data_IF_686165176208
#
_entry.id   IF_686165176208
#
_cell.length_a   1.000
_cell.length_b   1.000
_cell.length_c   1.000
_cell.angle_alpha   90.00
_cell.angle_beta   90.00
_cell.angle_gamma   90.00
#
_symmetry.space_group_name_H-M   'P 1'
#
loop_
_entity.id
_entity.type
_entity.pdbx_description
1 polymer ?
#
# COMPACT_ATOMS: atom_id res chain seq x y z
N UNK A 1 46.30 4.81 52.42
CA UNK A 1 46.77 4.72 51.21
C UNK A 1 46.51 3.71 50.02
N UNK A 2 47.25 4.15 48.61
CA UNK A 2 46.85 4.04 47.14
C UNK A 2 45.83 4.01 46.90
N UNK A 3 45.68 5.20 45.99
CA UNK A 3 46.12 5.65 44.95
C UNK A 3 45.04 4.71 43.39
N UNK A 4 44.14 4.87 43.29
CA UNK A 4 43.23 4.40 42.22
C UNK A 4 43.96 5.58 40.93
N UNK A 5 44.56 4.38 39.79
CA UNK A 5 44.79 4.76 38.47
C UNK A 5 44.00 4.94 37.55
N UNK A 6 43.43 6.47 36.72
CA UNK A 6 42.60 6.42 35.95
C UNK A 6 43.49 6.18 35.13
N UNK A 7 42.48 4.77 33.90
CA UNK A 7 43.07 4.60 32.74
C UNK A 7 42.64 5.66 31.64
N UNK A 8 43.57 5.99 31.11
CA UNK A 8 42.80 7.41 30.19
C UNK A 8 43.10 6.38 28.94
N UNK A 9 41.44 6.17 28.16
CA UNK A 9 41.29 5.36 27.14
C UNK A 9 41.67 6.66 26.16
N UNK A 10 42.53 6.53 24.97
CA UNK A 10 42.35 7.82 23.51
C UNK A 10 41.84 7.39 23.28
N UNK A 11 39.90 7.77 23.26
CA UNK A 11 39.43 7.70 21.73
C UNK A 11 39.60 8.36 20.84
N UNK A 12 39.97 7.32 19.37
CA UNK A 12 40.67 7.97 18.50
C UNK A 12 39.14 8.09 17.49
N UNK A 13 38.49 9.61 17.49
CA UNK A 13 37.32 9.97 17.26
C UNK A 13 37.85 10.00 15.65
N UNK A 14 37.26 8.88 15.26
CA UNK A 14 37.22 8.94 13.07
C UNK A 14 35.60 10.16 13.19
N UNK A 15 35.74 10.59 12.13
CA UNK A 15 34.54 11.67 12.07
C UNK A 15 34.05 10.55 11.06
N UNK A 16 32.95 10.40 11.68
CA UNK A 16 31.57 9.52 10.52
C UNK A 16 31.32 10.49 10.30
N UNK A 17 31.69 10.68 8.70
CA UNK A 17 31.11 11.91 8.07
C UNK A 17 29.63 10.78 7.37
N UNK A 18 28.38 11.22 8.40
CA UNK A 18 27.01 10.95 7.76
C UNK A 18 26.46 11.68 6.77
N UNK A 19 26.72 10.58 5.39
CA UNK A 19 26.21 11.52 4.31
C UNK A 19 24.62 11.10 4.28
N UNK A 20 24.05 12.30 4.73
CA UNK A 20 22.49 12.63 5.16
C UNK A 20 22.04 12.12 3.84
N UNK A 21 21.75 11.01 3.31
CA UNK A 21 20.68 10.61 2.23
C UNK A 21 19.51 11.76 2.21
N UNK A 22 19.34 13.09 1.87
CA UNK A 22 18.27 13.87 1.70
C UNK A 22 17.24 13.20 0.89
N UNK A 23 16.25 13.04 1.00
CA UNK A 23 15.41 11.93 0.13
C UNK A 23 15.05 13.58 -0.76
N UNK A 24 15.06 13.27 -1.81
CA UNK A 24 15.43 13.93 -3.32
C UNK A 24 13.42 13.77 -3.79
N UNK A 25 12.85 14.93 -3.17
CA UNK A 25 11.57 14.85 -3.95
C UNK A 25 11.67 15.17 -5.54
N UNK A 26 10.92 13.88 -6.28
CA UNK A 26 11.24 13.67 -7.94
C UNK A 26 10.28 14.52 -8.71
N UNK A 27 8.80 14.31 -7.86
CA UNK A 27 7.40 15.12 -8.40
C UNK A 27 6.93 15.62 -7.29
N UNK A 28 6.80 17.67 -7.93
CA UNK A 28 6.58 18.41 -7.09
C UNK A 28 4.86 18.53 -7.70
N UNK A 29 3.95 19.14 -6.85
CA UNK A 29 2.98 19.82 -7.41
C UNK A 29 2.00 20.95 -6.14
N UNK A 30 1.74 21.75 -7.15
CA UNK A 30 1.25 22.94 -6.07
C UNK A 30 -0.09 22.94 -6.12
N UNK A 31 -0.45 23.03 -5.01
CA UNK A 31 -1.61 23.49 -4.34
C UNK A 31 -2.33 24.20 -4.91
N UNK A 32 -4.07 23.72 -5.38
CA UNK A 32 -4.58 24.85 -6.38
C UNK A 32 -5.91 25.11 -5.12
N UNK A 33 -6.99 26.19 -5.86
CA UNK A 33 -7.84 26.06 -5.12
C UNK A 33 -9.15 24.89 -5.43
N UNK A 34 -9.67 23.99 -4.46
CA UNK A 34 -10.48 23.16 -4.45
C UNK A 34 -10.27 21.73 -5.05
N UNK A 35 -8.27 22.00 -4.43
CA UNK A 35 -7.95 20.38 -4.45
C UNK A 35 -8.07 19.79 -2.79
N UNK A 36 -8.14 18.63 -3.07
CA UNK A 36 -8.37 17.76 -1.67
C UNK A 36 -7.64 16.84 -1.92
N UNK A 37 -6.54 15.80 -1.18
CA UNK A 37 -5.66 14.91 -1.27
C UNK A 37 -5.82 13.94 -2.17
N UNK A 38 -7.46 13.03 -2.12
CA UNK A 38 -7.69 12.26 -3.28
C UNK A 38 -7.67 12.91 -4.68
N UNK A 39 -8.32 14.31 -4.75
CA UNK A 39 -8.58 14.59 -6.12
C UNK A 39 -7.05 14.78 -6.84
N UNK A 40 -5.70 15.39 -5.55
CA UNK A 40 -4.24 15.24 -6.32
C UNK A 40 -3.96 14.01 -6.78
N UNK A 41 -4.06 13.04 -5.82
CA UNK A 41 -4.11 12.03 -5.90
C UNK A 41 -3.88 11.31 -6.97
N UNK A 42 -5.38 11.34 -7.41
CA UNK A 42 -6.26 10.71 -8.43
C UNK A 42 -5.31 11.52 -9.78
N UNK A 43 -5.16 12.64 -10.37
CA UNK A 43 -4.93 13.37 -10.90
C UNK A 43 -3.75 12.98 -11.43
N UNK A 44 -2.59 12.75 -10.32
CA UNK A 44 -1.02 13.07 -10.73
C UNK A 44 -1.00 11.16 -10.33
N UNK A 45 -1.06 10.27 -10.35
CA UNK A 45 -1.08 9.00 -10.09
C UNK A 45 -0.14 8.65 -8.94
N UNK A 46 -0.60 8.57 -7.69
CA UNK A 46 0.31 8.88 -6.56
C UNK A 46 -0.99 8.31 -5.08
N UNK A 47 -0.77 7.38 -4.82
CA UNK A 47 -1.29 6.61 -3.39
C UNK A 47 -1.89 8.19 -2.60
N UNK A 48 -3.05 8.16 -2.03
CA UNK A 48 -3.44 9.03 -0.92
C UNK A 48 -2.67 8.77 0.21
N UNK A 49 -2.49 7.52 0.43
CA UNK A 49 -1.50 7.18 1.63
C UNK A 49 0.14 7.79 1.58
N UNK A 50 0.97 7.28 0.83
CA UNK A 50 1.87 7.77 0.24
C UNK A 50 1.63 9.57 -0.07
N UNK A 51 0.75 9.95 -0.34
CA UNK A 51 1.04 11.76 -0.59
C UNK A 51 1.15 12.29 1.41
N UNK A 52 0.02 11.62 2.26
CA UNK A 52 0.24 11.89 3.18
C UNK A 52 1.16 11.76 4.27
N UNK A 53 2.34 10.75 3.97
CA UNK A 53 3.24 10.43 4.68
C UNK A 53 4.46 11.00 4.11
N UNK A 54 4.51 11.34 2.68
CA UNK A 54 6.10 11.85 2.13
C UNK A 54 5.97 13.38 2.89
N UNK A 55 4.54 13.84 2.79
CA UNK A 55 4.36 15.34 3.48
C UNK A 55 4.15 15.69 4.86
N UNK A 56 4.46 14.28 5.36
CA UNK A 56 4.30 14.42 6.87
C UNK A 56 4.75 15.68 7.76
N UNK A 57 4.05 15.87 9.04
CA UNK A 57 4.28 17.41 9.04
C UNK A 57 3.85 18.21 8.46
N UNK A 58 3.13 18.57 6.84
CA UNK A 58 3.05 19.70 6.23
C UNK A 58 1.85 19.47 5.93
N UNK A 59 1.28 18.24 5.76
CA UNK A 59 -0.13 18.10 5.39
C UNK A 59 -0.31 16.74 6.98
N UNK A 60 -1.56 17.05 7.16
CA UNK A 60 -2.23 16.34 8.60
C UNK A 60 -2.60 14.78 7.73
N UNK A 61 -3.03 13.89 9.30
CA UNK A 61 -2.84 12.13 8.37
C UNK A 61 -4.69 12.56 8.07
N UNK A 62 -5.73 13.53 8.18
CA UNK A 62 -6.98 13.56 7.62
C UNK A 62 -7.24 13.92 6.64
N UNK A 63 -5.52 15.29 5.74
CA UNK A 63 -5.66 15.86 4.88
C UNK A 63 -6.23 17.00 5.12
N UNK A 64 -6.38 17.41 5.62
CA UNK A 64 -7.79 18.58 6.50
C UNK A 64 -6.83 19.97 6.15
N UNK A 65 -5.43 19.96 6.44
CA UNK A 65 -4.92 21.08 6.43
C UNK A 65 -4.22 21.67 5.52
N UNK A 66 -4.49 21.35 3.86
CA UNK A 66 -4.07 22.17 2.35
C UNK A 66 -3.72 23.51 2.34
N UNK A 67 -2.68 23.98 2.31
CA UNK A 67 -2.80 25.28 1.89
C UNK A 67 -2.33 26.14 0.17
N UNK A 68 -3.30 26.60 -0.28
CA UNK A 68 -3.11 26.86 -1.41
C UNK A 68 -2.15 27.65 -1.95
N UNK A 69 -1.38 27.27 -3.21
CA UNK A 69 -0.34 27.62 -3.70
C UNK A 69 1.24 27.44 -2.97
N UNK A 70 0.89 26.53 -1.73
CA UNK A 70 1.99 25.68 -1.44
C UNK A 70 2.03 24.31 -2.37
N UNK A 71 3.82 24.01 -2.54
CA UNK A 71 4.30 23.22 -3.09
C UNK A 71 4.79 21.87 -2.21
N UNK A 72 3.71 20.76 -2.49
CA UNK A 72 4.13 19.47 -2.00
C UNK A 72 4.41 18.48 -2.85
N UNK A 73 5.34 17.45 -2.38
CA UNK A 73 6.19 16.12 -2.79
C UNK A 73 5.34 14.83 -3.07
N UNK A 74 5.19 14.59 -4.17
CA UNK A 74 4.19 13.73 -4.62
C UNK A 74 4.83 12.03 -4.51
N UNK A 75 6.37 12.24 -4.54
CA UNK A 75 7.25 10.94 -4.48
C UNK A 75 8.55 11.49 -4.11
N UNK A 76 9.60 10.84 -4.17
CA UNK A 76 10.70 10.56 -3.50
C UNK A 76 11.88 9.58 -5.20
N UNK A 77 12.66 10.21 -5.00
CA UNK A 77 13.39 9.52 -6.17
C UNK A 77 13.58 8.54 -5.86
N UNK A 78 13.31 7.11 -6.93
CA UNK A 78 13.25 6.09 -6.60
C UNK A 78 11.80 5.51 -6.40
N UNK A 79 10.98 5.58 -5.70
CA UNK A 79 10.57 5.47 -4.95
C UNK A 79 9.00 6.14 -5.40
N UNK A 80 9.03 6.60 -6.42
CA UNK A 80 7.45 6.81 -7.04
C UNK A 80 6.80 6.17 -8.06
N UNK A 81 6.39 5.64 -7.51
CA UNK A 81 5.82 4.44 -8.89
C UNK A 81 4.40 4.99 -9.49
N UNK A 82 4.03 5.27 -10.56
CA UNK A 82 2.67 5.75 -11.03
C UNK A 82 1.38 4.61 -10.82
N UNK A 83 1.84 2.93 -10.46
CA UNK A 83 0.53 2.42 -11.01
C UNK A 83 -0.12 2.43 -9.84
N UNK A 84 -1.26 3.08 -9.80
CA UNK A 84 -2.49 3.48 -9.16
C UNK A 84 -4.13 3.17 -9.67
N UNK A 85 -4.95 2.87 -8.39
CA UNK A 85 -6.20 2.88 -8.82
C UNK A 85 -7.10 3.61 -8.17
N UNK A 86 -8.59 4.23 -8.49
CA UNK A 86 -9.00 4.94 -7.71
C UNK A 86 -10.16 4.22 -7.58
N UNK A 87 -10.27 4.18 -5.54
CA UNK A 87 -11.62 2.92 -5.36
C UNK A 87 -12.81 3.50 -5.95
N UNK A 88 -13.53 2.65 -6.43
CA UNK A 88 -15.24 2.95 -6.96
C UNK A 88 -15.95 2.58 -6.23
N UNK A 89 -17.36 2.74 -6.53
CA UNK A 89 -18.26 2.38 -5.65
C UNK A 89 -18.35 0.80 -5.68
N UNK A 90 -18.37 0.37 -4.32
CA UNK A 90 -19.08 -1.39 -4.47
C UNK A 90 -17.42 -2.32 -4.46
N UNK A 91 -16.61 -1.58 -4.93
CA UNK A 91 -15.01 -2.26 -4.70
C UNK A 91 -14.84 -3.08 -3.07
N UNK A 92 -14.05 -4.13 -3.67
CA UNK A 92 -13.66 -4.71 -2.42
C UNK A 92 -11.92 -4.79 -2.66
N UNK A 93 -11.13 -4.90 -1.30
CA UNK A 93 -9.66 -5.42 -1.89
C UNK A 93 -9.60 -6.68 -2.27
N UNK A 94 -10.68 -7.66 -2.07
CA UNK A 94 -10.36 -8.94 -2.83
C UNK A 94 -10.26 -9.00 -4.70
N UNK A 95 -11.12 -7.82 -4.59
CA UNK A 95 -11.71 -7.73 -6.23
C UNK A 95 -10.23 -7.18 -6.91
N UNK A 96 -10.00 -5.76 -6.31
CA UNK A 96 -9.30 -4.80 -6.61
C UNK A 96 -7.74 -5.31 -6.81
N UNK A 97 -7.27 -6.30 -5.64
CA UNK A 97 -5.88 -7.45 -5.65
C UNK A 97 -5.89 -8.35 -7.23
N UNK A 98 -7.31 -8.21 -6.44
CA UNK A 98 -7.28 -9.36 -8.51
C UNK A 98 -6.96 -9.16 -9.38
N UNK A 99 -7.44 -7.73 -10.08
CA UNK A 99 -7.37 -6.83 -11.10
C UNK A 99 -6.37 -6.50 -11.69
N UNK A 100 -5.03 -6.59 -10.43
CA UNK A 100 -3.69 -6.27 -10.26
C UNK A 100 -2.84 -7.42 -10.18
N UNK A 101 -3.58 -8.69 -10.51
CA UNK A 101 -2.80 -9.92 -9.52
C UNK A 101 -1.47 -10.01 -8.56
N UNK A 102 -2.13 -9.32 -7.63
CA UNK A 102 -1.60 -9.39 -6.46
C UNK A 102 -2.42 -10.01 -5.22
N UNK A 103 -2.45 -10.24 -4.23
CA UNK A 103 -2.64 -10.84 -2.79
C UNK A 103 -2.84 -9.81 -2.34
N UNK A 104 -3.90 -9.91 -1.10
CA UNK A 104 -4.56 -8.43 -0.20
C UNK A 104 -3.44 -8.89 0.41
N UNK A 105 -2.14 -9.36 1.24
CA UNK A 105 -1.54 -9.27 1.86
C UNK A 105 -0.44 -8.24 1.42
N UNK A 106 0.17 -8.47 0.02
CA UNK A 106 0.78 -7.28 -0.85
C UNK A 106 0.19 -5.97 -1.20
N UNK A 107 -1.29 -6.15 -1.14
CA UNK A 107 -2.27 -4.92 -1.19
C UNK A 107 -1.93 -4.17 -0.07
N UNK A 108 -2.24 -4.38 1.17
CA UNK A 108 -2.02 -3.89 2.40
C UNK A 108 -0.40 -3.01 2.85
N UNK A 109 0.75 -4.66 2.51
CA UNK A 109 1.90 -3.52 2.58
C UNK A 109 2.07 -2.66 1.28
N UNK A 110 1.51 -2.58 0.13
CA UNK A 110 1.64 -1.14 -0.72
C UNK A 110 0.87 0.08 0.05
N UNK A 111 0.06 -0.57 0.88
CA UNK A 111 -1.07 0.55 1.24
C UNK A 111 -1.51 0.32 2.70
N UNK A 112 -0.95 0.89 3.49
CA UNK A 112 -0.83 0.22 4.75
C UNK A 112 -1.89 1.45 6.08
N UNK A 113 -2.38 2.09 4.93
CA UNK A 113 -4.07 2.87 6.01
C UNK A 113 -4.39 1.61 5.71
N UNK A 114 -4.64 0.52 5.11
CA UNK A 114 -5.89 -0.38 4.70
C UNK A 114 -5.98 -1.65 5.79
N UNK A 115 -6.68 -1.79 6.59
CA UNK A 115 -7.24 -2.07 7.68
C UNK A 115 -7.16 -3.58 7.05
N UNK A 116 -7.18 -4.76 7.96
CA UNK A 116 -6.96 -6.29 7.96
C UNK A 116 -7.93 -6.22 7.25
N UNK A 117 -9.62 -5.79 7.58
CA UNK A 117 -10.57 -6.49 7.03
C UNK A 117 -11.24 -5.08 5.71
N UNK A 118 -10.31 -4.79 5.44
CA UNK A 118 -10.57 -3.76 4.11
C UNK A 118 -12.26 -2.93 4.57
N UNK A 119 -12.27 -2.44 5.69
CA UNK A 119 -13.26 -2.05 5.82
C UNK A 119 -12.94 -0.81 6.16
N UNK A 120 -12.00 -0.21 5.94
CA UNK A 120 -11.66 1.30 6.09
C UNK A 120 -12.08 2.51 4.02
N UNK A 121 -11.85 1.38 3.60
CA UNK A 121 -11.70 2.04 2.07
C UNK A 121 -12.36 2.98 1.55
N UNK A 122 -12.76 3.50 0.67
CA UNK A 122 -13.94 4.90 0.80
C UNK A 122 -13.74 5.43 -1.32
N UNK A 123 -14.81 5.73 -1.75
CA UNK A 123 -14.91 6.06 -3.01
C UNK A 123 -14.11 7.23 -3.20
N UNK A 124 -12.92 7.28 -4.06
CA UNK A 124 -12.09 8.22 -4.21
C UNK A 124 -11.13 8.12 -3.69
N UNK A 125 -10.19 7.27 -2.27
CA UNK A 125 -9.21 6.93 -2.08
C UNK A 125 -8.56 6.34 -3.34
N UNK A 126 -6.97 6.63 -3.28
CA UNK A 126 -6.37 6.42 -4.59
C UNK A 126 -5.49 5.34 -3.93
N UNK A 127 -5.25 4.11 -4.61
CA UNK A 127 -4.15 2.78 -3.69
C UNK A 127 -2.99 2.76 -4.99
N UNK A 128 -2.46 2.27 -4.25
CA UNK A 128 -0.94 1.81 -5.49
C UNK A 128 -0.28 0.36 -4.91
N UNK A 129 0.07 -0.20 -6.10
CA UNK A 129 0.29 -1.37 -6.35
C UNK A 129 1.81 -1.89 -6.97
N UNK A 130 2.49 -2.30 -6.26
CA UNK A 130 3.94 -3.30 -6.48
C UNK A 130 3.38 -4.82 -7.06
N UNK A 131 3.73 -5.48 -7.71
CA UNK A 131 3.59 -7.33 -7.89
C UNK A 131 4.70 -7.03 -6.57
N UNK A 132 5.03 -8.09 -5.63
CA UNK A 132 5.69 -8.85 -4.86
C UNK A 132 7.28 -9.23 -5.31
N UNK A 133 7.28 -9.69 -6.92
CA UNK A 133 7.89 -10.46 -7.63
C UNK A 133 9.16 -9.56 -7.97
N UNK A 134 9.41 -8.38 -8.02
CA UNK A 134 10.95 -7.71 -8.01
C UNK A 134 11.74 -7.94 -7.37
N UNK A 135 11.75 -8.89 -6.31
CA UNK A 135 12.52 -8.71 -5.16
C UNK A 135 13.47 -10.20 -6.30
N UNK A 136 14.73 -9.51 -7.08
CA UNK A 136 15.35 -10.96 -8.45
C UNK A 136 15.32 -12.27 -7.31
N UNK A 137 14.45 -13.34 -7.53
CA UNK A 137 14.96 -14.26 -7.14
C UNK A 137 15.89 -14.47 -8.08
N UNK A 138 17.29 -14.55 -7.36
CA UNK A 138 18.71 -15.22 -7.84
C UNK A 138 18.02 -16.98 -7.10
N UNK A 139 17.51 -17.14 -8.13
CA UNK A 139 16.92 -18.74 -7.77
C UNK A 139 17.76 -19.75 -7.27
N UNK A 140 18.00 -19.93 -6.75
CA UNK A 140 18.94 -21.00 -6.06
C UNK A 140 19.15 -22.68 -6.79
N UNK A 141 20.06 -22.98 -7.65
CA UNK A 141 19.77 -24.05 -8.07
C UNK A 141 18.86 -25.18 -7.47
N UNK A 142 17.71 -25.33 -6.95
CA UNK A 142 17.09 -26.48 -6.48
C UNK A 142 17.25 -27.70 -7.01
N UNK A 143 18.14 -29.06 -6.32
CA UNK A 143 18.80 -29.93 -6.34
C UNK A 143 17.79 -31.09 -6.63
N UNK A 144 17.61 -31.57 -8.03
CA UNK A 144 16.80 -32.52 -8.49
C UNK A 144 16.13 -33.09 -7.45
N UNK A 145 14.83 -33.68 -7.42
CA UNK A 145 14.05 -34.80 -6.64
C UNK A 145 13.86 -36.12 -8.16
N UNK A 146 13.92 -37.20 -7.82
CA UNK A 146 14.27 -38.21 -8.86
C UNK A 146 12.93 -38.35 -8.68
N UNK A 147 12.00 -38.21 -10.04
CA UNK A 147 10.62 -38.43 -10.53
C UNK A 147 10.76 -40.25 -11.04
N UNK A 148 9.67 -40.58 -10.16
CA UNK A 148 9.56 -42.32 -10.42
C UNK A 148 8.56 -42.40 -11.48
N UNK A 149 8.49 -43.13 -12.71
CA UNK A 149 7.71 -43.21 -13.52
C UNK A 149 6.18 -43.69 -13.55
N UNK A 150 5.46 -43.03 -13.30
CA UNK A 150 3.77 -43.78 -13.06
C UNK A 150 3.47 -44.23 -14.28
N UNK A 151 3.24 -45.48 -14.55
CA UNK A 151 3.04 -46.22 -16.11
C UNK A 151 1.13 -45.92 -16.58
N UNK A 152 1.55 -45.29 -17.91
CA UNK A 152 0.65 -44.99 -18.90
C UNK A 152 -0.84 -46.17 -18.68
N UNK A 153 -2.09 -45.33 -19.12
CA UNK A 153 -2.72 -46.79 -19.28
C UNK A 153 -4.40 -45.87 -20.18
N UNK A 154 -4.12 -46.35 -21.21
CA UNK A 154 -5.05 -46.90 -22.32
C UNK A 154 -6.23 -45.71 -22.84
N UNK A 155 -6.09 -45.29 -24.14
CA UNK A 155 -7.20 -43.96 -25.18
C UNK A 155 -8.31 -44.64 -25.14
N UNK A 156 -9.71 -43.96 -25.83
CA UNK A 156 -10.76 -43.83 -26.25
C UNK A 156 -11.30 -42.74 -26.81
N UNK A 157 -11.59 -42.99 -28.05
CA UNK A 157 -11.56 -41.79 -28.86
C UNK A 157 -12.95 -41.44 -28.89
N UNK A 158 -13.63 -40.38 -29.26
CA UNK A 158 -14.36 -39.41 -29.54
C UNK A 158 -15.57 -39.56 -29.64
N UNK A 159 -16.68 -38.41 -29.27
CA UNK A 159 -17.53 -37.70 -30.66
C UNK A 159 -17.68 -36.78 -29.88
N UNK A 160 -18.06 -35.67 -31.09
CA UNK A 160 -18.88 -34.36 -31.23
C UNK A 160 -19.97 -34.10 -30.87
N UNK A 161 -20.41 -33.05 -30.18
CA UNK A 161 -21.92 -32.14 -30.61
C UNK A 161 -21.41 -30.77 -30.36
N UNK A 162 -21.75 -29.85 -31.25
CA UNK A 162 -21.90 -28.37 -30.94
C UNK A 162 -23.10 -28.24 -31.48
N UNK A 163 -23.74 -27.23 -30.54
CA UNK A 163 -24.93 -26.23 -30.89
C UNK A 163 -25.21 -25.24 -29.44
N UNK A 164 -26.29 -24.27 -29.93
CA UNK A 164 -25.48 -23.16 -29.71
C UNK A 164 -25.67 -22.13 -28.92
N UNK A 165 -24.95 -20.92 -29.15
CA UNK A 165 -25.39 -19.71 -28.27
C UNK A 165 -26.45 -19.39 -28.46
N UNK A 166 -27.16 -19.01 -27.09
CA UNK A 166 -28.29 -18.40 -27.02
C UNK A 166 -28.41 -16.62 -26.37
N UNK A 167 -28.30 -16.02 -27.36
CA UNK A 167 -28.62 -14.98 -27.06
C UNK A 167 -29.48 -14.21 -26.01
N UNK A 168 -29.23 -13.60 -24.84
CA UNK A 168 -30.28 -13.49 -24.08
C UNK A 168 -29.59 -11.98 -23.75
N UNK A 169 -31.19 -10.75 -24.46
CA UNK A 169 -30.95 -9.09 -24.50
C UNK A 169 -32.32 -8.71 -23.82
N UNK A 170 -32.32 -8.35 -22.54
CA UNK A 170 -32.91 -7.66 -21.70
C UNK A 170 -32.22 -7.06 -20.34
N UNK A 171 -31.77 -5.81 -20.56
CA UNK A 171 -32.75 -4.66 -20.57
C UNK A 171 -32.80 -3.33 -19.42
N UNK A 172 -31.23 -2.32 -19.60
CA UNK A 172 -31.28 -1.57 -18.59
C UNK A 172 -32.62 -1.22 -17.97
N UNK A 173 -33.00 -1.44 -16.84
CA UNK A 173 -33.41 -0.28 -15.80
C UNK A 173 -32.88 0.32 -14.90
N UNK A 174 -32.83 1.73 -15.21
CA UNK A 174 -32.41 2.79 -14.05
C UNK A 174 -33.57 2.89 -13.05
N UNK A 175 -33.27 2.53 -11.82
CA UNK A 175 -34.40 3.04 -11.02
C UNK A 175 -33.14 3.93 -10.47
N UNK A 176 -33.62 5.64 -10.57
CA UNK A 176 -33.21 6.88 -9.74
C UNK A 176 -34.04 7.17 -8.42
N UNK A 177 -34.03 6.57 -7.34
CA UNK A 177 -34.74 7.32 -5.74
C UNK A 177 -33.93 7.35 -4.48
N UNK A 178 -33.17 8.31 -4.20
CA UNK A 178 -33.56 9.41 -3.66
C UNK A 178 -33.26 8.96 -1.78
N UNK A 179 -32.43 9.85 -1.34
CA UNK A 179 -31.66 9.84 -0.21
C UNK A 179 -33.78 10.03 0.85
N UNK A 180 -32.72 9.53 1.99
CA UNK A 180 -33.58 10.13 3.29
C UNK A 180 -32.28 9.48 4.61
N UNK A 181 -31.76 10.73 5.19
CA UNK A 181 -31.44 10.83 6.26
C UNK A 181 -32.09 10.41 7.28
N UNK A 182 -31.74 9.71 8.20
CA UNK A 182 -31.92 10.07 10.25
C UNK A 182 -31.39 9.78 11.03
N UNK A 183 -30.65 10.77 11.73
CA UNK A 183 -29.53 10.45 12.49
C UNK A 183 -30.07 9.67 13.95
N UNK A 184 -29.64 9.19 14.99
CA UNK A 184 -29.30 9.23 16.98
C UNK A 184 -28.26 7.95 16.51
N UNK A 185 -27.41 8.07 17.47
CA UNK A 185 -27.36 9.07 19.09
C UNK A 185 -28.10 7.67 19.58
N UNK A 186 -27.12 6.64 20.77
CA UNK A 186 -26.20 7.51 21.54
C UNK A 186 -25.67 6.07 21.97
N UNK A 187 -24.53 6.24 22.71
CA UNK A 187 -24.35 5.79 24.35
C UNK A 187 -23.96 4.97 24.86
N UNK A 188 -23.01 3.41 24.69
CA UNK A 188 -22.66 3.13 26.26
C UNK A 188 -21.04 2.61 26.29
N UNK A 189 -20.50 2.97 27.25
CA UNK A 189 -19.51 3.74 28.10
C UNK A 189 -18.89 1.83 27.81
N UNK A 190 -17.32 1.85 28.50
CA UNK A 190 -16.56 0.32 28.66
C UNK A 190 -14.80 0.75 28.20
N UNK A 191 -14.64 0.98 29.18
CA UNK A 191 -12.93 1.41 29.83
C UNK A 191 -12.84 -0.35 29.57
N UNK A 192 -11.35 -0.10 29.27
CA UNK A 192 -10.32 -1.30 30.13
C UNK A 192 -8.53 -0.71 29.51
N UNK A 193 -8.03 0.27 30.68
CA UNK A 193 -6.85 -0.18 30.98
C UNK A 193 -5.89 -1.23 30.20
N UNK A 194 -4.79 -1.01 29.35
CA UNK A 194 -3.86 -1.58 29.64
C UNK A 194 -2.89 -0.85 29.23
N UNK A 195 -2.13 -1.10 30.60
CA UNK A 195 -0.36 -0.46 30.23
C UNK A 195 0.38 -1.07 29.81
N UNK A 196 0.39 -1.48 28.32
CA UNK A 196 2.08 -2.11 28.03
C UNK A 196 3.11 -1.26 27.60
N UNK A 197 4.13 -0.73 28.43
CA UNK A 197 5.24 -0.54 28.11
C UNK A 197 5.96 -1.98 27.91
N UNK A 198 6.47 -1.27 26.79
CA UNK A 198 7.86 -2.76 25.88
C UNK A 198 8.14 -1.72 24.93
N UNK A 199 9.26 -1.22 25.10
CA UNK A 199 9.89 -0.24 24.24
C UNK A 199 10.89 -1.16 23.46
N UNK A 200 10.35 -0.96 21.97
CA UNK A 200 11.02 -1.68 20.98
C UNK A 200 11.56 -0.78 20.20
N UNK A 201 12.76 -0.24 20.64
CA UNK A 201 13.35 0.68 19.54
C UNK A 201 14.15 -0.64 18.32
N UNK A 202 13.48 -0.51 17.61
CA UNK A 202 14.19 -0.54 15.94
C UNK A 202 13.90 -1.46 15.26
N UNK A 203 12.96 -1.05 14.20
CA UNK A 203 13.01 -1.38 12.62
C UNK A 203 12.16 -0.71 12.21
N UNK A 204 12.52 0.85 12.53
CA UNK A 204 11.23 1.60 10.79
C UNK A 204 11.55 1.53 10.03
N UNK A 205 11.02 1.19 8.87
CA UNK A 205 10.93 2.03 7.77
C UNK A 205 11.46 1.30 6.34
N UNK A 206 11.83 0.23 6.53
CA UNK A 206 11.99 -0.68 5.45
C UNK A 206 10.56 -0.99 4.46
N UNK A 207 9.60 -0.14 4.94
CA UNK A 207 8.33 -0.32 3.60
C UNK A 207 8.47 -0.69 2.18
N UNK A 208 8.61 -1.60 1.32
CA UNK A 208 8.80 -2.31 0.47
C UNK A 208 8.66 -0.91 -0.42
N UNK A 209 9.78 -0.01 -0.70
CA UNK A 209 9.77 1.23 -1.77
C UNK A 209 9.48 0.77 -2.96
N UNK A 210 8.89 1.90 -4.09
CA UNK A 210 9.31 0.97 -5.19
C UNK A 210 10.57 0.95 -6.17
N UNK A 211 11.93 1.60 -5.13
CA UNK A 211 13.53 1.33 -5.04
C UNK A 211 13.74 -0.54 -4.86
N UNK A 212 13.20 -0.94 -4.60
CA UNK A 212 13.67 -2.47 -3.75
C UNK A 212 12.91 -3.10 -5.05
N UNK A 213 13.66 -3.05 -6.32
CA UNK A 213 13.19 -3.91 -7.25
C UNK A 213 13.63 -3.53 -8.35
#
# INVERSE_FOLDING_TARGET
MFSSKALSFAVVALPFVARSVVAHCNRQYTIQEGDICDSISAANNVSTYQLATINAGYIDSTCSNLQIGATICLGYLNEDCSTTYVVEAKDTCDDIAGWFGIDEATLYNNNPNINDKCTNIYVGEVFYFLPATSAFSIATPITSSTVTPVTSSTVIPVTTSATPATTVTYATTSSSAASAATSAASTDDGDDDDDGDDDDDGDDDDLPWCDEL
#
